data_IF_426821942641
#
_entry.id   IF_426821942641
#
_cell.length_a   1.000
_cell.length_b   1.000
_cell.length_c   1.000
_cell.angle_alpha   90.00
_cell.angle_beta   90.00
_cell.angle_gamma   90.00
#
_symmetry.space_group_name_H-M   'P 1'
#
loop_
_entity.id
_entity.type
_entity.pdbx_description
1 polymer ?
#
# COMPACT_ATOMS: atom_id res chain seq x y z
N UNK A 1 -13.48 -21.43 -10.52
CA UNK A 1 -13.38 -20.64 -12.10
C UNK A 1 -13.43 -19.26 -12.01
N UNK A 2 -12.49 -18.88 -12.44
CA UNK A 2 -11.60 -17.32 -12.53
C UNK A 2 -10.22 -17.54 -12.68
N UNK A 3 -10.51 -17.25 -14.22
CA UNK A 3 -8.56 -17.16 -14.43
C UNK A 3 -9.33 -16.45 -16.08
N UNK A 4 -10.13 -15.93 -16.49
CA UNK A 4 -10.85 -15.91 -17.64
C UNK A 4 -10.51 -13.83 -17.87
N UNK A 5 -10.71 -13.44 -16.97
CA UNK A 5 -11.25 -11.75 -17.13
C UNK A 5 -9.24 -11.34 -16.98
N UNK A 6 -8.57 -11.81 -16.39
CA UNK A 6 -6.74 -11.68 -16.76
C UNK A 6 -5.93 -11.52 -17.66
N UNK A 7 -6.65 -12.81 -18.46
CA UNK A 7 -5.58 -13.03 -20.24
C UNK A 7 -5.82 -11.94 -21.04
N UNK A 8 -7.45 -11.54 -21.17
CA UNK A 8 -7.60 -10.56 -21.99
C UNK A 8 -6.69 -9.31 -21.96
N UNK A 9 -6.21 -8.96 -20.61
CA UNK A 9 -6.09 -7.72 -20.29
C UNK A 9 -4.45 -7.71 -20.45
N UNK A 10 -4.23 -8.81 -20.30
CA UNK A 10 -2.72 -9.64 -20.35
C UNK A 10 -2.57 -9.19 -22.39
N UNK A 11 -3.20 -9.92 -22.93
CA UNK A 11 -3.28 -9.83 -23.97
C UNK A 11 -2.70 -8.59 -25.13
N UNK A 12 -4.09 -7.80 -24.70
CA UNK A 12 -4.41 -6.07 -24.55
C UNK A 12 -2.62 -5.52 -24.63
N UNK A 13 -2.24 -5.51 -23.19
CA UNK A 13 -1.47 -5.07 -22.77
C UNK A 13 0.19 -5.28 -23.92
N UNK A 14 0.48 -6.62 -24.15
CA UNK A 14 1.15 -7.21 -25.00
C UNK A 14 0.88 -6.34 -26.14
N UNK A 15 0.45 -6.52 -26.84
CA UNK A 15 -0.53 -5.86 -27.97
C UNK A 15 0.00 -4.65 -28.47
N UNK A 16 -0.35 -3.69 -27.39
CA UNK A 16 0.15 -2.08 -27.04
C UNK A 16 1.65 -1.93 -26.86
N UNK A 17 2.16 -2.57 -26.15
CA UNK A 17 3.56 -3.20 -26.20
C UNK A 17 4.29 -2.84 -27.78
N UNK A 18 4.00 -4.02 -28.38
CA UNK A 18 4.56 -4.07 -29.65
C UNK A 18 4.15 -3.03 -30.80
N UNK A 19 3.10 -2.45 -30.86
CA UNK A 19 2.36 -1.14 -31.50
C UNK A 19 3.44 0.03 -31.61
N UNK A 20 3.81 0.25 -29.94
CA UNK A 20 4.69 1.79 -29.77
C UNK A 20 5.65 1.11 -29.96
N UNK A 21 6.24 -0.21 -30.08
CA UNK A 21 7.80 -0.71 -30.23
C UNK A 21 7.73 -0.20 -31.90
N UNK A 22 6.73 -0.44 -32.44
CA UNK A 22 7.09 -0.56 -34.23
C UNK A 22 7.06 0.86 -34.57
N UNK A 23 6.33 1.88 -34.03
CA UNK A 23 5.91 3.21 -34.15
C UNK A 23 7.09 3.91 -33.47
N UNK A 24 7.54 3.85 -32.31
CA UNK A 24 8.95 4.04 -32.29
C UNK A 24 10.41 3.63 -32.96
N UNK A 25 9.97 2.59 -33.50
CA UNK A 25 10.92 2.32 -34.66
C UNK A 25 10.97 2.77 -36.21
N UNK A 26 9.91 3.11 -36.54
CA UNK A 26 9.55 4.07 -37.68
C UNK A 26 9.74 5.86 -37.44
N UNK A 27 10.03 6.18 -36.27
CA UNK A 27 10.72 7.35 -36.02
C UNK A 27 9.64 8.59 -35.17
N UNK A 28 9.06 7.70 -35.28
CA UNK A 28 7.59 8.85 -33.97
C UNK A 28 8.33 9.10 -33.04
N UNK A 29 8.56 10.05 -32.22
CA UNK A 29 8.90 11.16 -30.95
C UNK A 29 8.25 10.43 -29.84
N UNK A 30 6.57 10.68 -30.73
CA UNK A 30 5.77 10.15 -29.25
C UNK A 30 5.81 8.89 -28.92
N UNK A 31 5.70 8.28 -29.92
CA UNK A 31 5.97 6.56 -29.60
C UNK A 31 7.17 6.26 -28.77
N UNK A 32 8.24 6.60 -29.05
CA UNK A 32 9.36 6.45 -28.27
C UNK A 32 9.43 6.76 -27.03
N UNK A 33 8.94 8.31 -26.53
CA UNK A 33 8.49 8.80 -25.17
C UNK A 33 7.64 7.92 -24.43
N UNK A 34 6.50 7.58 -24.97
CA UNK A 34 5.78 6.60 -24.75
C UNK A 34 6.36 4.99 -24.30
N UNK A 35 7.55 4.44 -25.01
CA UNK A 35 7.98 3.36 -24.89
C UNK A 35 9.22 3.97 -23.52
N UNK A 36 9.63 4.99 -23.57
CA UNK A 36 10.80 5.02 -22.77
C UNK A 36 9.79 5.63 -21.69
N UNK A 37 8.84 5.77 -20.87
CA UNK A 37 8.02 5.84 -19.86
C UNK A 37 7.47 4.57 -19.44
N UNK A 38 7.34 3.68 -20.25
CA UNK A 38 7.02 1.92 -19.83
C UNK A 38 7.89 1.23 -19.56
N UNK A 39 9.39 1.66 -20.29
CA UNK A 39 10.52 1.04 -19.65
C UNK A 39 11.73 1.84 -18.75
N UNK A 40 11.05 2.71 -18.13
CA UNK A 40 11.50 3.88 -17.18
C UNK A 40 11.02 2.73 -16.20
N UNK A 41 12.17 1.93 -15.34
CA UNK A 41 12.57 1.80 -13.83
C UNK A 41 11.40 2.27 -13.43
N UNK A 42 10.51 2.27 -12.86
CA UNK A 42 9.60 3.35 -11.75
C UNK A 42 10.45 3.44 -10.79
N UNK A 43 10.93 4.29 -10.48
CA UNK A 43 12.57 4.63 -9.66
C UNK A 43 11.64 4.72 -8.12
N UNK A 44 11.34 4.07 -7.37
CA UNK A 44 10.79 4.03 -6.32
C UNK A 44 10.52 4.90 -5.49
N UNK A 45 9.35 5.51 -5.52
CA UNK A 45 8.92 6.79 -4.88
C UNK A 45 9.76 6.87 -3.51
N UNK A 46 10.28 7.93 -3.91
CA UNK A 46 11.05 8.63 -2.46
C UNK A 46 10.58 8.28 -1.41
N UNK A 47 11.81 7.87 -0.50
CA UNK A 47 11.20 6.80 0.97
C UNK A 47 10.27 8.18 1.53
N UNK A 48 10.12 9.09 1.00
CA UNK A 48 9.42 10.17 1.78
C UNK A 48 7.86 9.86 1.57
N UNK A 49 7.24 9.29 0.78
CA UNK A 49 6.05 9.07 0.22
C UNK A 49 5.14 7.69 1.39
N UNK A 50 6.36 7.26 1.62
CA UNK A 50 5.41 5.33 2.27
C UNK A 50 5.23 5.95 3.73
N UNK A 51 5.95 6.90 4.43
CA UNK A 51 5.92 6.87 6.05
C UNK A 51 4.56 8.12 6.21
N UNK A 52 4.03 9.01 5.11
CA UNK A 52 2.95 9.76 5.01
C UNK A 52 1.62 9.18 4.85
N UNK A 53 1.81 8.22 3.84
CA UNK A 53 0.95 7.47 3.75
C UNK A 53 0.41 6.25 5.16
N UNK A 54 1.35 5.73 5.78
CA UNK A 54 1.19 4.74 6.88
C UNK A 54 0.65 6.03 8.25
N UNK A 55 1.21 7.34 8.28
CA UNK A 55 1.32 7.78 9.41
C UNK A 55 -0.26 8.72 9.07
N UNK A 56 -0.83 8.50 8.22
CA UNK A 56 -2.14 8.78 7.51
C UNK A 56 -3.07 7.82 8.12
N UNK A 57 -3.25 6.47 7.87
CA UNK A 57 -3.69 5.17 8.14
C UNK A 57 -3.56 4.98 9.56
N UNK A 58 -2.36 5.45 10.48
CA UNK A 58 -2.61 5.22 11.86
C UNK A 58 -3.48 6.49 12.04
N UNK A 59 -3.71 7.88 11.85
CA UNK A 59 -4.62 8.86 12.72
C UNK A 59 -6.13 8.23 12.17
N UNK A 60 -6.18 7.70 10.61
CA UNK A 60 -7.58 7.20 10.24
C UNK A 60 -7.97 6.17 11.57
N UNK A 61 -7.05 5.16 11.51
CA UNK A 61 -7.53 3.86 13.12
C UNK A 61 -8.14 4.67 14.24
N UNK A 62 -6.86 6.04 14.41
CA UNK A 62 -7.46 6.82 15.57
C UNK A 62 -9.21 7.24 15.51
N UNK A 63 -9.32 8.01 14.45
CA UNK A 63 -10.38 8.74 14.55
C UNK A 63 -11.68 7.43 14.38
N UNK A 64 -11.42 6.24 13.29
CA UNK A 64 -12.41 5.18 13.60
C UNK A 64 -12.74 4.72 14.53
N UNK A 65 -12.05 3.92 15.35
CA UNK A 65 -11.20 3.23 16.26
C UNK A 65 -11.36 3.80 18.05
N UNK A 66 -10.55 4.61 18.00
CA UNK A 66 -10.32 5.06 18.95
C UNK A 66 -10.69 6.65 19.41
N UNK A 67 -11.75 6.82 18.86
CA UNK A 67 -12.40 8.51 18.76
C UNK A 67 -12.51 8.40 20.05
N UNK A 68 -12.41 9.83 20.59
CA UNK A 68 -12.39 10.24 22.25
C UNK A 68 -11.26 10.16 22.95
N UNK A 69 -10.31 8.30 22.85
CA UNK A 69 -9.40 8.50 23.41
C UNK A 69 -8.20 9.77 23.22
N UNK A 70 -7.43 10.11 24.38
CA UNK A 70 -6.37 11.32 24.62
C UNK A 70 -5.35 10.38 23.25
N UNK A 71 -4.31 11.33 22.35
CA UNK A 71 -3.09 10.85 22.21
C UNK A 71 -2.27 9.75 22.46
N UNK A 72 -1.95 9.85 24.09
CA UNK A 72 -0.92 8.83 24.56
C UNK A 72 -2.05 7.26 24.92
N UNK A 73 -3.33 7.45 24.88
CA UNK A 73 -4.62 6.32 25.43
C UNK A 73 -4.55 5.18 24.09
N UNK A 74 -4.82 6.64 22.83
CA UNK A 74 -4.79 5.73 21.67
C UNK A 74 -3.34 5.42 20.94
N UNK A 75 -2.50 5.98 21.38
CA UNK A 75 -0.93 5.36 20.87
C UNK A 75 -0.65 3.82 21.55
N UNK A 76 -1.02 3.69 23.22
CA UNK A 76 -0.63 2.27 23.55
C UNK A 76 -1.77 1.28 23.12
N UNK A 77 -2.69 1.77 22.91
CA UNK A 77 -4.27 0.87 22.42
C UNK A 77 -3.52 0.57 21.07
N UNK A 78 -3.47 0.75 19.89
CA UNK A 78 -2.45 1.04 18.81
C UNK A 78 -1.56 0.17 18.74
N UNK A 79 -0.73 0.37 19.56
CA UNK A 79 0.96 -0.24 19.83
C UNK A 79 0.58 -1.86 19.93
N UNK A 80 0.00 -2.25 20.99
CA UNK A 80 -0.79 -3.12 21.12
C UNK A 80 -1.23 -4.11 20.40
N UNK A 81 -2.67 -3.60 19.75
CA UNK A 81 -3.39 -3.92 18.81
C UNK A 81 -1.82 -4.57 17.37
N UNK A 82 -1.54 -3.59 17.51
CA UNK A 82 -0.28 -3.92 15.98
C UNK A 82 0.60 -5.18 16.55
N UNK A 83 1.41 -4.46 17.92
CA UNK A 83 1.84 -6.34 18.24
C UNK A 83 1.21 -7.42 18.32
N UNK A 84 0.24 -7.22 18.42
CA UNK A 84 -0.84 -8.77 18.19
C UNK A 84 -1.18 -9.11 17.20
N UNK A 85 -1.29 -8.12 16.12
CA UNK A 85 -1.81 -8.93 14.90
C UNK A 85 -0.47 -8.94 14.27
N UNK A 86 1.11 -7.96 14.19
CA UNK A 86 1.81 -8.22 13.38
C UNK A 86 2.85 -10.04 13.92
N UNK A 87 2.66 -10.47 15.77
CA UNK A 87 2.38 -11.49 16.06
C UNK A 87 2.18 -12.88 15.31
N UNK A 88 0.99 -12.60 15.41
CA UNK A 88 -0.23 -13.74 15.06
C UNK A 88 -1.18 -13.83 13.64
N UNK A 89 -1.25 -12.47 13.41
CA UNK A 89 -2.09 -12.41 12.10
C UNK A 89 -0.98 -12.11 10.85
N UNK A 90 0.13 -11.83 10.92
CA UNK A 90 0.44 -10.74 9.95
C UNK A 90 1.49 -11.90 9.06
N UNK A 91 2.19 -13.22 9.32
CA UNK A 91 2.98 -14.45 8.73
C UNK A 91 1.59 -15.40 7.69
N UNK A 92 0.71 -15.04 7.76
CA UNK A 92 -0.38 -15.39 6.95
C UNK A 92 -1.16 -14.40 6.29
N UNK A 93 -0.98 -13.02 6.02
CA UNK A 93 -1.44 -12.45 5.71
C UNK A 93 -0.68 -11.63 4.64
N UNK A 94 0.84 -11.40 5.35
CA UNK A 94 1.63 -10.63 4.22
C UNK A 94 1.49 -10.89 2.73
N UNK A 95 1.36 -12.11 2.44
CA UNK A 95 1.15 -12.27 0.82
C UNK A 95 0.41 -11.82 0.13
N UNK A 96 -0.93 -11.67 0.77
CA UNK A 96 -2.18 -11.12 0.34
C UNK A 96 -2.30 -9.36 -0.28
N UNK A 97 -2.42 -9.35 -1.50
CA UNK A 97 -2.91 -7.62 -1.99
C UNK A 97 -3.96 -7.11 -1.21
N UNK A 98 -4.95 -7.85 -0.95
CA UNK A 98 -5.81 -6.98 -0.62
C UNK A 98 -6.31 -7.43 1.65
N UNK A 99 -6.83 -6.70 2.30
CA UNK A 99 -6.85 -7.14 3.35
C UNK A 99 -7.68 -8.27 3.35
N UNK A 100 -7.99 -9.16 4.41
CA UNK A 100 -8.59 -10.18 4.16
C UNK A 100 -10.13 -10.04 4.53
N UNK A 101 -11.49 -10.23 4.46
CA UNK A 101 -12.31 -9.99 4.74
C UNK A 101 -13.11 -10.17 6.29
N UNK A 102 -11.87 -10.72 6.98
CA UNK A 102 -12.14 -10.73 8.46
C UNK A 102 -11.74 -9.88 9.26
N UNK A 103 -10.87 -8.80 8.53
CA UNK A 103 -10.46 -7.70 8.85
C UNK A 103 -11.40 -6.28 8.97
N UNK A 104 -12.54 -6.35 7.89
CA UNK A 104 -13.55 -5.78 7.48
C UNK A 104 -13.83 -5.00 8.57
N UNK A 105 -14.09 -3.29 8.69
CA UNK A 105 -14.35 -2.88 10.13
C UNK A 105 -13.41 -3.12 11.41
N UNK A 106 -11.97 -3.72 11.17
CA UNK A 106 -11.27 -3.88 12.52
C UNK A 106 -10.48 -2.92 12.54
N UNK A 107 -9.57 -2.30 13.62
CA UNK A 107 -8.75 -1.80 14.08
C UNK A 107 -7.33 -2.34 12.67
N UNK A 108 -7.53 -3.77 13.01
CA UNK A 108 -6.42 -4.76 12.62
C UNK A 108 -5.96 -4.36 10.93
N UNK A 109 -7.16 -4.30 10.46
CA UNK A 109 -7.18 -3.76 8.62
C UNK A 109 -6.48 -2.58 8.57
N UNK A 110 -6.28 -1.32 9.59
CA UNK A 110 -5.39 -0.06 9.68
C UNK A 110 -3.95 -0.71 9.63
N UNK A 111 -3.79 -1.91 10.52
CA UNK A 111 -2.28 -2.09 10.74
C UNK A 111 -1.77 -3.19 9.36
N UNK A 112 -2.69 -3.70 8.70
CA UNK A 112 -2.49 -4.52 7.73
C UNK A 112 -2.35 -3.46 6.37
N UNK A 113 -2.80 -2.59 6.43
CA UNK A 113 -2.45 -1.61 5.25
C UNK A 113 -1.55 -0.83 5.65
N UNK A 114 -1.20 -0.71 6.86
CA UNK A 114 0.31 0.24 7.49
C UNK A 114 1.70 -0.76 6.79
N UNK A 115 1.04 -1.56 7.37
CA UNK A 115 2.51 -2.50 7.17
C UNK A 115 2.76 -3.32 5.51
N UNK A 116 1.77 -3.14 4.72
CA UNK A 116 1.17 -3.20 3.06
C UNK A 116 2.14 -1.59 2.52
N UNK A 117 2.40 -0.73 3.49
CA UNK A 117 3.29 0.59 2.94
C UNK A 117 5.14 -0.07 2.72
N UNK A 118 5.07 -1.09 2.90
CA UNK A 118 6.92 -1.51 2.74
C UNK A 118 7.13 -1.26 4.12
N UNK A 119 6.72 -0.43 5.27
CA UNK A 119 7.70 0.64 6.10
C UNK A 119 7.01 -0.19 7.52
N UNK A 120 8.31 -0.21 8.56
CA UNK A 120 7.76 -0.70 9.93
C UNK A 120 6.38 0.25 10.15
N UNK A 121 5.72 -0.89 11.17
CA UNK A 121 5.20 -0.24 11.81
C UNK A 121 5.66 0.56 13.28
N UNK A 122 5.52 1.95 13.36
CA UNK A 122 5.85 2.68 13.89
C UNK A 122 5.93 2.25 16.12
N UNK A 123 6.42 2.35 16.66
CA UNK A 123 6.57 1.74 18.59
C UNK A 123 5.85 2.90 18.59
N UNK A 124 5.29 2.85 20.08
CA UNK A 124 4.39 3.66 20.83
C UNK A 124 5.11 5.26 20.72
N UNK A 125 6.30 5.56 21.20
CA UNK A 125 7.00 6.90 21.16
C UNK A 125 6.63 7.73 20.15
N UNK A 126 6.70 6.95 18.83
CA UNK A 126 6.41 7.69 17.15
C UNK A 126 4.96 7.96 16.76
N UNK A 127 4.44 6.47 17.55
CA UNK A 127 2.38 6.74 17.78
C UNK A 127 2.59 7.78 18.12
N UNK A 128 2.87 8.19 19.32
CA UNK A 128 2.29 9.58 19.70
C UNK A 128 2.77 11.01 19.30
N UNK A 129 4.18 11.13 18.48
CA UNK A 129 4.23 12.08 17.53
C UNK A 129 3.15 12.28 16.33
N UNK A 130 2.67 11.33 16.02
CA UNK A 130 1.83 11.21 15.11
C UNK A 130 0.44 11.58 14.88
N UNK A 131 0.11 11.35 16.34
CA UNK A 131 -0.94 11.38 16.53
C UNK A 131 -1.39 12.89 17.56
N UNK A 132 -0.32 13.25 17.82
CA UNK A 132 0.14 14.79 18.56
C UNK A 132 -0.12 16.13 17.27
N UNK A 133 0.16 15.38 15.99
CA UNK A 133 0.15 16.21 14.78
C UNK A 133 -1.05 16.29 14.33
#
# INVERSE_FOLDING_TARGET
>A
MIVTENRAAFIAATLAESALRQLAAAGDARAAAALAAWQRPTEPPSASKGNGARDRLIRDMWRQHFAGSTPDQAARSIDRSASAYQANGWLRDRDRSTPPARLDGTAERFVFLALKTGRPFPGYARLRQILAC
#
